data_IF_294776545222
#
_entry.id   IF_294776545222
#
_cell.length_a   1.000
_cell.length_b   1.000
_cell.length_c   1.000
_cell.angle_alpha   90.00
_cell.angle_beta   90.00
_cell.angle_gamma   90.00
#
_symmetry.space_group_name_H-M   'P 1'
#
loop_
_entity.id
_entity.type
_entity.pdbx_description
1 polymer ?
#
# COMPACT_ATOMS: atom_id res chain seq x y z
N UNK A 1 74.81 24.55 -11.46
CA UNK A 1 74.79 24.78 -10.06
C UNK A 1 73.19 25.16 -9.93
N UNK A 2 72.50 24.56 -9.15
CA UNK A 2 71.26 24.64 -8.56
C UNK A 2 70.10 24.67 -9.14
N UNK A 3 69.06 23.51 -8.84
CA UNK A 3 67.90 23.19 -8.68
C UNK A 3 67.73 23.58 -7.19
N UNK A 4 66.61 24.31 -7.08
CA UNK A 4 65.92 23.34 -5.81
C UNK A 4 64.33 23.26 -6.29
N UNK A 5 64.09 22.19 -6.17
CA UNK A 5 62.92 21.33 -5.17
C UNK A 5 62.05 22.20 -4.48
N UNK A 6 60.80 22.09 -5.25
CA UNK A 6 59.45 22.23 -4.13
C UNK A 6 58.63 21.34 -4.37
N UNK A 7 58.70 20.37 -3.76
CA UNK A 7 57.54 19.08 -3.28
C UNK A 7 57.36 18.89 -2.12
N UNK A 8 56.54 19.56 -1.04
CA UNK A 8 56.04 18.88 -0.14
C UNK A 8 55.24 19.93 1.09
N UNK A 9 54.01 19.84 0.21
CA UNK A 9 52.96 20.41 1.16
C UNK A 9 51.96 19.75 1.14
N UNK A 10 51.29 19.11 0.28
CA UNK A 10 50.38 18.45 0.11
C UNK A 10 49.11 17.08 0.57
N UNK A 11 50.18 16.53 1.63
CA UNK A 11 49.35 15.65 2.06
C UNK A 11 48.75 15.20 3.27
N UNK A 12 48.85 17.15 4.56
CA UNK A 12 48.65 16.95 5.57
C UNK A 12 46.68 17.26 5.07
N UNK A 13 46.70 17.77 4.73
CA UNK A 13 45.09 18.59 4.77
C UNK A 13 44.08 17.68 3.66
N UNK A 14 44.42 16.66 3.50
CA UNK A 14 43.28 15.56 2.78
C UNK A 14 43.11 14.48 4.03
N UNK A 15 43.56 14.44 5.11
CA UNK A 15 43.29 13.44 6.07
C UNK A 15 42.85 14.08 6.98
N UNK A 16 42.59 15.32 7.12
CA UNK A 16 41.32 15.92 8.08
C UNK A 16 39.99 15.73 7.56
N UNK A 17 39.74 15.97 6.52
CA UNK A 17 39.03 16.15 5.63
C UNK A 17 38.14 14.56 5.41
N UNK A 18 38.61 13.57 5.56
CA UNK A 18 38.00 12.24 5.55
C UNK A 18 38.05 12.11 6.85
N UNK A 19 38.21 12.76 7.85
CA UNK A 19 37.68 12.04 9.30
C UNK A 19 36.50 12.51 9.91
N UNK A 20 36.08 13.79 9.30
CA UNK A 20 34.68 14.53 9.48
C UNK A 20 33.37 14.04 8.48
N UNK A 21 33.78 13.62 7.70
CA UNK A 21 32.74 13.02 6.63
C UNK A 21 32.39 11.06 7.47
N UNK A 22 33.24 10.68 8.19
CA UNK A 22 33.10 9.45 8.66
C UNK A 22 32.14 9.29 9.77
N UNK A 23 32.50 11.02 10.80
CA UNK A 23 31.82 10.51 11.82
C UNK A 23 30.43 11.47 11.70
N UNK A 24 29.77 12.07 10.65
CA UNK A 24 28.80 12.76 10.20
C UNK A 24 27.81 11.30 9.72
N UNK A 25 27.94 10.08 8.81
CA UNK A 25 27.44 9.25 8.82
C UNK A 25 27.68 8.12 9.82
N UNK A 26 28.40 8.37 10.89
CA UNK A 26 28.00 7.37 11.83
C UNK A 26 26.60 8.05 13.12
N UNK A 27 26.24 8.84 12.82
CA UNK A 27 25.27 9.65 13.31
C UNK A 27 24.05 9.95 12.76
N UNK A 28 23.54 9.05 11.26
CA UNK A 28 22.36 9.29 10.73
C UNK A 28 21.81 7.84 11.08
N UNK A 29 22.55 6.93 11.15
CA UNK A 29 22.39 5.37 11.43
C UNK A 29 21.78 4.82 12.91
N UNK A 30 22.42 5.61 13.79
CA UNK A 30 21.33 5.54 14.84
C UNK A 30 20.21 5.85 15.43
N UNK A 31 19.38 7.03 14.55
CA UNK A 31 18.12 7.16 15.35
C UNK A 31 16.93 6.44 14.39
N UNK A 32 17.21 5.43 13.42
CA UNK A 32 16.48 5.05 12.69
C UNK A 32 15.62 3.45 13.42
N UNK A 33 16.27 3.11 14.03
CA UNK A 33 15.90 1.23 13.86
C UNK A 33 16.06 1.02 15.79
N UNK A 34 16.17 2.13 16.46
CA UNK A 34 15.54 1.64 18.36
C UNK A 34 14.59 2.23 18.64
N UNK A 35 13.74 2.80 17.99
CA UNK A 35 12.24 2.98 17.60
C UNK A 35 11.24 2.12 17.96
N UNK A 36 11.66 0.64 17.18
CA UNK A 36 11.12 -0.50 17.26
C UNK A 36 11.11 -1.63 18.03
N UNK A 37 12.03 -1.40 18.71
CA UNK A 37 11.80 -2.64 19.92
C UNK A 37 11.98 -2.69 21.53
N UNK A 38 11.16 -0.96 21.60
CA UNK A 38 10.56 -0.45 23.08
C UNK A 38 9.67 -0.43 22.46
N UNK A 39 8.58 -0.69 22.00
CA UNK A 39 7.25 -0.56 21.38
C UNK A 39 6.57 -2.14 22.56
N UNK A 40 7.42 -2.59 22.68
CA UNK A 40 6.86 -4.44 22.74
C UNK A 40 6.63 -4.58 24.32
N UNK A 41 6.80 -3.75 25.34
CA UNK A 41 6.52 -3.91 26.41
C UNK A 41 5.55 -3.14 27.49
N UNK A 42 5.05 -2.46 26.32
CA UNK A 42 4.21 -1.46 26.84
C UNK A 42 2.57 -1.67 26.96
N UNK A 43 1.88 -2.81 26.74
CA UNK A 43 0.95 -3.41 26.94
C UNK A 43 1.00 -3.65 28.15
N UNK A 44 0.42 -3.26 29.02
CA UNK A 44 0.22 -3.27 30.10
C UNK A 44 -1.83 -2.28 30.25
N UNK A 45 -2.31 -3.20 30.72
CA UNK A 45 -3.37 -2.91 31.30
C UNK A 45 -4.21 -1.42 31.27
N UNK A 46 -4.90 -1.18 30.55
CA UNK A 46 -5.88 0.42 30.28
C UNK A 46 -6.76 -0.70 30.89
N UNK A 47 -7.60 0.03 31.91
CA UNK A 47 -8.45 -0.48 32.44
C UNK A 47 -10.40 0.42 31.62
N UNK A 48 -11.05 -0.18 30.62
CA UNK A 48 -12.00 0.66 30.06
C UNK A 48 -12.87 1.67 31.07
N UNK A 49 -13.11 3.08 30.32
CA UNK A 49 -13.71 3.60 30.69
C UNK A 49 -15.27 3.09 31.03
N UNK A 50 -16.43 3.30 32.00
CA UNK A 50 -17.89 3.22 31.88
C UNK A 50 -18.40 4.11 31.05
N UNK A 51 -19.34 3.75 30.12
CA UNK A 51 -19.59 4.76 28.94
C UNK A 51 -21.06 4.79 29.74
N UNK A 52 -21.43 6.51 29.75
CA UNK A 52 -22.29 6.67 30.30
C UNK A 52 -23.45 6.78 29.46
N UNK A 53 -24.91 6.25 29.21
CA UNK A 53 -25.55 6.36 28.51
C UNK A 53 -26.44 7.71 28.11
N UNK A 54 -25.76 7.52 26.70
CA UNK A 54 -27.02 8.88 25.95
C UNK A 54 -28.30 9.03 25.96
N UNK A 55 -28.51 10.49 26.11
CA UNK A 55 -29.48 10.66 26.27
C UNK A 55 -30.21 10.95 24.51
N UNK A 56 -32.29 10.63 24.95
CA UNK A 56 -32.63 10.20 23.25
C UNK A 56 -32.77 11.85 22.29
N UNK A 57 -32.06 11.21 21.22
CA UNK A 57 -32.82 12.71 20.18
C UNK A 57 -33.70 13.24 19.73
N UNK A 58 -34.32 13.97 19.22
CA UNK A 58 -35.18 14.13 18.57
C UNK A 58 -35.85 13.61 16.93
N UNK A 59 -36.84 13.02 17.22
CA UNK A 59 -37.40 12.37 15.97
C UNK A 59 -37.75 13.27 14.49
N UNK A 60 -36.64 12.99 13.94
CA UNK A 60 -36.89 13.83 12.02
C UNK A 60 -37.08 12.63 11.40
N UNK A 61 -38.28 12.65 10.88
CA UNK A 61 -38.98 11.90 10.04
C UNK A 61 -38.35 12.72 8.63
N UNK A 62 -37.52 11.51 8.13
CA UNK A 62 -36.49 12.28 6.25
C UNK A 62 -36.44 10.47 5.89
N UNK A 63 -37.00 9.68 5.67
CA UNK A 63 -36.85 8.40 5.20
C UNK A 63 -36.32 8.33 3.87
N UNK A 64 -35.20 8.27 3.61
CA UNK A 64 -34.16 8.08 2.57
C UNK A 64 -34.14 6.63 2.62
N UNK A 65 -34.86 5.62 1.85
CA UNK A 65 -34.08 4.36 1.85
C UNK A 65 -32.92 4.08 0.73
N UNK A 66 -32.30 4.08 1.75
CA UNK A 66 -30.20 3.79 1.31
C UNK A 66 -30.28 2.43 2.47
N UNK A 67 -30.90 1.18 2.00
CA UNK A 67 -30.53 -0.43 2.70
C UNK A 67 -29.00 -0.03 1.79
N UNK A 68 -28.33 0.07 2.48
CA UNK A 68 -26.68 0.06 2.26
C UNK A 68 -26.69 -1.12 1.75
N UNK A 69 -26.44 -1.59 0.62
CA UNK A 69 -26.01 -3.08 -0.58
C UNK A 69 -24.65 -3.17 0.39
N UNK A 70 -24.93 -4.38 0.86
CA UNK A 70 -23.78 -5.12 1.61
C UNK A 70 -22.76 -5.65 0.56
N UNK A 71 -21.51 -5.74 0.52
CA UNK A 71 -20.41 -6.00 -0.87
C UNK A 71 -19.43 -5.92 0.08
N UNK A 72 -18.72 -7.11 -0.02
CA UNK A 72 -17.15 -7.58 0.37
C UNK A 72 -16.34 -7.78 -0.97
N UNK A 73 -15.06 -6.92 -0.78
CA UNK A 73 -14.12 -7.38 -1.78
C UNK A 73 -13.14 -8.48 -1.18
N UNK A 74 -12.42 -9.33 -1.94
CA UNK A 74 -11.27 -9.96 -1.64
C UNK A 74 -9.94 -9.40 -2.96
N UNK A 75 -9.03 -8.43 -2.54
CA UNK A 75 -7.56 -8.58 -3.07
C UNK A 75 -6.69 -9.14 -3.13
N UNK A 76 -6.34 -10.15 -4.61
CA UNK A 76 -5.01 -11.09 -3.92
C UNK A 76 -3.62 -10.17 -4.59
N UNK A 77 -2.94 -9.83 -4.68
CA UNK A 77 -2.10 -9.31 -4.49
C UNK A 77 -0.59 -10.23 -5.00
N UNK A 78 0.31 -10.11 -5.99
CA UNK A 78 1.68 -11.31 -6.29
C UNK A 78 2.45 -10.17 -6.54
N UNK A 79 3.61 -10.42 -6.40
CA UNK A 79 4.98 -9.97 -7.18
C UNK A 79 5.05 -10.59 -8.85
N UNK A 80 5.44 -9.84 -9.61
CA UNK A 80 5.66 -10.57 -10.73
C UNK A 80 7.18 -10.61 -11.35
N UNK A 81 7.93 -11.04 -12.20
CA UNK A 81 9.30 -11.49 -12.31
C UNK A 81 9.37 -10.26 -12.87
N UNK A 82 8.69 -9.46 -13.51
CA UNK A 82 9.37 -8.08 -13.75
C UNK A 82 9.20 -7.04 -12.98
N UNK A 83 9.04 -7.48 -12.00
CA UNK A 83 9.31 -6.50 -10.76
C UNK A 83 8.26 -5.71 -10.63
N UNK A 84 6.57 -5.93 -10.79
CA UNK A 84 5.47 -5.21 -10.89
C UNK A 84 4.54 -6.30 -10.03
N UNK A 85 3.58 -5.43 -9.72
CA UNK A 85 2.39 -6.86 -9.02
C UNK A 85 0.77 -6.85 -10.02
N UNK A 86 1.16 -8.20 -9.75
CA UNK A 86 -0.22 -8.87 -10.46
C UNK A 86 -1.50 -8.74 -9.78
N UNK A 87 -2.41 -8.35 -9.60
CA UNK A 87 -3.47 -8.54 -8.81
C UNK A 87 -4.93 -8.88 -9.06
N UNK A 88 -5.68 -9.52 -8.18
CA UNK A 88 -7.32 -10.02 -8.99
C UNK A 88 -8.19 -9.89 -8.10
N UNK A 89 -8.95 -9.18 -8.23
CA UNK A 89 -9.86 -8.62 -7.12
C UNK A 89 -11.39 -8.71 -7.17
N UNK A 90 -11.74 -9.52 -6.69
CA UNK A 90 -13.12 -10.37 -6.40
C UNK A 90 -14.00 -9.26 -5.77
N UNK A 91 -15.01 -8.98 -6.87
CA UNK A 91 -15.94 -8.26 -5.34
C UNK A 91 -17.43 -8.81 -5.41
N UNK A 92 -17.97 -9.19 -4.67
CA UNK A 92 -19.98 -9.95 -4.50
C UNK A 92 -20.56 -8.67 -3.83
N UNK A 93 -21.56 -8.30 -4.37
CA UNK A 93 -22.55 -7.55 -4.20
C UNK A 93 -23.77 -8.02 -3.77
N UNK A 94 -24.41 -7.50 -3.13
CA UNK A 94 -25.76 -8.43 -2.59
C UNK A 94 -27.34 -8.54 -3.62
N UNK A 95 -26.50 -6.86 -4.21
CA UNK A 95 -27.48 -6.71 -5.41
C UNK A 95 -26.74 -6.32 -6.64
N UNK A 96 -27.43 -6.81 -7.93
CA UNK A 96 -26.64 -6.57 -9.30
C UNK A 96 -26.11 -5.00 -9.33
N UNK A 97 -24.42 -4.99 -10.04
CA UNK A 97 -24.32 -3.58 -10.18
C UNK A 97 -24.60 -3.08 -11.60
N UNK A 98 -25.04 -2.21 -12.32
CA UNK A 98 -24.90 -2.12 -13.62
C UNK A 98 -23.78 -1.69 -14.15
N UNK A 99 -23.11 -0.80 -13.19
CA UNK A 99 -21.95 0.02 -13.48
C UNK A 99 -20.98 -0.52 -11.99
N UNK A 100 -19.61 -0.01 -12.02
CA UNK A 100 -18.51 0.14 -11.66
C UNK A 100 -17.82 0.92 -11.80
N UNK A 101 -17.60 2.37 -10.73
CA UNK A 101 -16.23 3.06 -10.83
C UNK A 101 -14.94 2.32 -10.56
N UNK A 102 -13.73 2.49 -11.45
CA UNK A 102 -12.94 2.32 -10.76
C UNK A 102 -11.55 3.76 -10.65
N UNK A 103 -11.36 3.54 -9.63
CA UNK A 103 -10.59 5.16 -9.84
C UNK A 103 -8.76 4.54 -9.32
N UNK A 104 -8.02 4.97 -9.75
CA UNK A 104 -6.66 5.30 -9.19
C UNK A 104 -6.22 6.28 -8.28
N UNK A 105 -6.02 5.90 -7.01
CA UNK A 105 -5.40 6.80 -6.23
C UNK A 105 -5.08 8.32 -6.64
N UNK A 106 -4.85 9.41 -6.47
CA UNK A 106 -3.96 10.92 -7.07
C UNK A 106 -2.76 10.25 -6.35
N UNK A 107 -1.99 10.67 -7.05
CA UNK A 107 -0.62 11.23 -6.44
C UNK A 107 -0.64 11.35 -4.40
N UNK A 108 -0.57 10.66 -3.76
CA UNK A 108 -0.63 10.52 -2.51
C UNK A 108 0.92 11.30 -1.61
N UNK A 109 0.17 12.29 -0.12
CA UNK A 109 0.96 12.30 0.38
C UNK A 109 1.33 11.08 1.27
N UNK A 110 2.25 10.97 2.25
CA UNK A 110 2.52 10.49 2.88
C UNK A 110 3.42 9.10 2.15
N UNK A 111 3.12 8.16 2.75
CA UNK A 111 4.05 6.87 2.41
C UNK A 111 4.13 6.12 0.69
N UNK A 112 3.09 6.63 -0.06
CA UNK A 112 2.75 6.51 -1.31
C UNK A 112 3.21 7.18 -1.68
N UNK A 113 3.88 8.76 -1.60
CA UNK A 113 4.32 9.63 -2.55
C UNK A 113 5.55 9.49 -3.97
N UNK A 114 6.42 8.39 -3.30
CA UNK A 114 7.66 8.30 -4.26
C UNK A 114 6.74 7.06 -5.16
N UNK A 115 5.88 7.03 -5.20
CA UNK A 115 5.44 5.64 -6.37
C UNK A 115 4.53 6.48 -6.87
N UNK A 116 4.74 5.78 -8.68
CA UNK A 116 4.00 6.25 -9.91
C UNK A 116 2.98 4.84 -10.54
N UNK A 117 1.99 4.73 -9.27
CA UNK A 117 1.49 3.34 -9.92
C UNK A 117 0.59 3.63 -10.98
N UNK A 118 1.29 2.73 -12.49
CA UNK A 118 0.39 2.21 -13.27
C UNK A 118 -0.57 1.22 -13.75
N UNK A 119 -2.09 0.98 -13.85
CA UNK A 119 -2.21 0.04 -14.41
C UNK A 119 -2.52 -0.53 -15.45
N UNK A 120 -1.93 -1.84 -15.84
CA UNK A 120 -2.00 -2.18 -17.16
C UNK A 120 -2.79 -3.37 -17.17
N UNK A 121 -2.92 -3.89 -18.26
CA UNK A 121 -4.17 -4.99 -19.05
C UNK A 121 -4.86 -5.54 -18.18
N UNK A 122 -5.73 -3.93 -17.45
CA UNK A 122 -6.97 -4.90 -17.19
C UNK A 122 -8.07 -5.33 -17.27
N UNK A 123 -8.44 -6.29 -16.90
CA UNK A 123 -9.44 -7.88 -17.32
C UNK A 123 -10.92 -7.52 -16.41
N UNK A 124 -11.31 -7.73 -16.62
CA UNK A 124 -12.51 -8.05 -15.85
C UNK A 124 -13.81 -8.92 -16.50
N UNK A 125 -14.10 -10.31 -15.67
CA UNK A 125 -14.55 -11.11 -15.28
C UNK A 125 -15.73 -11.08 -14.76
N UNK A 126 -16.84 -11.69 -15.15
CA UNK A 126 -18.35 -11.93 -14.18
C UNK A 126 -18.59 -13.56 -14.75
N UNK A 127 -18.97 -14.09 -13.82
CA UNK A 127 -19.56 -15.52 -13.98
C UNK A 127 -20.40 -16.08 -15.49
N UNK A 128 -20.02 -16.72 -16.06
CA UNK A 128 -20.95 -17.53 -16.93
C UNK A 128 -20.59 -16.16 -18.41
N UNK A 129 -19.90 -15.59 -18.09
CA UNK A 129 -19.75 -14.16 -19.46
C UNK A 129 -18.04 -14.64 -20.19
N UNK A 130 -17.84 -13.46 -21.08
CA UNK A 130 -16.56 -13.97 -21.72
C UNK A 130 -15.62 -12.63 -20.94
N UNK A 131 -14.10 -12.89 -20.84
CA UNK A 131 -13.54 -11.74 -20.18
C UNK A 131 -13.70 -11.16 -21.00
N UNK A 132 -13.65 -9.34 -20.66
CA UNK A 132 -13.90 -8.26 -21.28
C UNK A 132 -12.04 -7.38 -20.80
N UNK A 133 -10.88 -7.66 -21.79
CA UNK A 133 -10.41 -5.99 -22.05
C UNK A 133 -10.46 -4.49 -21.90
N UNK A 134 -10.21 -4.55 -20.85
CA UNK A 134 -10.83 -2.57 -20.71
C UNK A 134 -9.35 -2.39 -21.46
N UNK A 135 -9.57 -1.40 -22.19
CA UNK A 135 -8.15 -0.72 -23.08
C UNK A 135 -7.73 0.96 -22.62
N UNK A 136 -6.17 0.97 -22.52
CA UNK A 136 -5.36 2.30 -22.05
C UNK A 136 -4.91 1.77 -20.63
N UNK A 137 -4.09 2.75 -20.57
CA UNK A 137 -3.41 2.57 -19.51
C UNK A 137 -4.33 3.45 -18.10
N UNK A 138 -4.15 2.67 -16.61
CA UNK A 138 -4.91 4.02 -15.76
C UNK A 138 -3.51 4.16 -14.92
N UNK A 139 -3.73 5.84 -14.36
CA UNK A 139 -2.38 6.15 -13.95
C UNK A 139 -3.18 6.78 -12.61
N UNK A 140 -1.81 7.61 -11.86
CA UNK A 140 -2.60 7.94 -10.61
C UNK A 140 -3.79 9.39 -11.03
N UNK A 141 -4.72 9.05 -9.99
CA UNK A 141 -5.79 10.24 -10.44
C UNK A 141 -7.01 9.73 -11.62
N UNK A 142 -6.64 8.71 -12.28
CA UNK A 142 -7.65 8.10 -13.39
C UNK A 142 -8.82 7.79 -12.78
N UNK A 143 -9.79 7.97 -13.40
CA UNK A 143 -11.06 7.47 -13.48
C UNK A 143 -11.64 7.34 -14.27
N UNK A 144 -12.60 5.61 -14.39
CA UNK A 144 -13.25 4.83 -15.44
C UNK A 144 -14.59 4.15 -14.90
N UNK A 145 -15.13 4.53 -15.61
CA UNK A 145 -16.47 3.73 -15.62
C UNK A 145 -16.48 2.22 -16.21
N UNK A 146 -16.40 1.15 -15.33
CA UNK A 146 -16.56 -0.24 -16.21
C UNK A 146 -18.36 -0.56 -15.95
N UNK A 147 -19.20 -0.98 -17.83
CA UNK A 147 -20.07 -1.65 -17.38
C UNK A 147 -20.26 -2.99 -17.09
N UNK A 148 -21.10 -3.49 -16.01
CA UNK A 148 -21.49 -4.39 -15.50
C UNK A 148 -22.85 -5.04 -15.88
N UNK A 149 -22.48 -6.25 -16.45
CA UNK A 149 -24.06 -6.78 -16.96
C UNK A 149 -25.33 -6.79 -15.49
N UNK A 150 -26.10 -6.22 -15.50
CA UNK A 150 -27.49 -6.30 -15.29
C UNK A 150 -27.92 -7.46 -13.99
N UNK A 151 -27.38 -8.75 -14.90
CA UNK A 151 -27.67 -9.53 -13.76
C UNK A 151 -26.74 -10.23 -13.14
N UNK A 152 -25.38 -9.22 -12.65
CA UNK A 152 -24.31 -9.73 -12.04
C UNK A 152 -24.25 -9.38 -10.74
N UNK A 153 -23.78 -10.27 -9.58
CA UNK A 153 -23.84 -9.91 -8.23
C UNK A 153 -22.21 -10.04 -7.61
N UNK A 154 -21.24 -10.58 -9.12
CA UNK A 154 -20.22 -10.79 -9.00
C UNK A 154 -19.38 -10.58 -10.28
N UNK A 155 -17.83 -9.68 -9.79
CA UNK A 155 -17.04 -9.46 -10.52
C UNK A 155 -15.80 -9.47 -10.15
N UNK A 156 -14.88 -10.01 -11.24
CA UNK A 156 -13.56 -10.21 -10.71
C UNK A 156 -12.19 -9.17 -11.64
N UNK A 157 -11.67 -8.16 -11.48
CA UNK A 157 -10.56 -7.40 -11.85
C UNK A 157 -9.49 -7.88 -11.61
N UNK A 158 -8.88 -8.08 -12.80
CA UNK A 158 -7.38 -8.84 -13.05
C UNK A 158 -6.47 -8.12 -13.66
N UNK A 159 -5.19 -7.58 -13.34
CA UNK A 159 -4.51 -6.30 -13.74
C UNK A 159 -3.12 -6.65 -13.49
N UNK A 160 -2.64 -5.40 -14.00
CA UNK A 160 -0.48 -5.82 -13.70
C UNK A 160 -0.64 -4.40 -13.20
N UNK A 161 0.08 -4.08 -12.17
CA UNK A 161 0.64 -3.05 -11.64
C UNK A 161 2.04 -2.17 -11.66
N UNK A 162 2.92 -1.74 -12.17
CA UNK A 162 3.75 -1.08 -12.56
C UNK A 162 3.87 0.44 -11.78
N UNK A 163 5.45 0.28 -11.48
CA UNK A 163 5.54 1.48 -10.92
C UNK A 163 5.06 1.34 -9.24
N UNK A 164 4.80 0.15 -8.60
CA UNK A 164 4.25 -0.02 -7.51
C UNK A 164 5.18 -0.86 -6.57
N UNK A 165 6.45 -1.15 -6.82
CA UNK A 165 7.69 -1.87 -6.47
C UNK A 165 8.77 -0.95 -6.29
N UNK A 166 9.59 0.09 -5.48
CA UNK A 166 10.96 0.31 -5.53
C UNK A 166 11.59 -0.20 -4.34
N UNK A 167 12.84 -0.30 -5.36
CA UNK A 167 14.44 -1.00 -4.54
C UNK A 167 14.56 0.01 -4.23
N UNK A 168 15.34 -0.59 -2.71
CA UNK A 168 16.74 0.48 -2.03
C UNK A 168 17.70 0.40 -2.86
N UNK A 169 18.62 1.60 -3.19
CA UNK A 169 19.61 1.03 -4.02
C UNK A 169 20.68 2.10 -2.92
N UNK A 170 22.15 1.69 -2.92
CA UNK A 170 22.12 0.44 -3.48
C UNK A 170 22.26 -0.88 -2.35
N UNK A 171 21.47 -1.58 -1.90
CA UNK A 171 20.93 -2.50 -0.53
C UNK A 171 21.47 -3.58 -1.21
N UNK A 172 22.80 -4.29 -0.58
CA UNK A 172 23.45 -5.48 -0.57
C UNK A 172 22.46 -6.70 -0.63
N UNK A 173 21.34 -7.04 0.26
CA UNK A 173 19.93 -7.27 0.27
C UNK A 173 19.39 -6.65 -0.69
N UNK A 174 18.41 -7.43 -1.38
CA UNK A 174 17.43 -7.10 -2.87
C UNK A 174 16.03 -6.04 -1.97
N UNK A 175 16.18 -5.50 -1.02
CA UNK A 175 15.13 -5.26 -0.06
C UNK A 175 14.53 -4.05 -1.42
N UNK A 176 13.20 -4.35 -1.27
CA UNK A 176 12.16 -3.41 -1.57
C UNK A 176 10.91 -3.49 -1.06
N UNK A 177 10.45 -2.08 -1.59
CA UNK A 177 8.88 -1.82 -0.67
C UNK A 177 7.67 -1.99 -1.97
N UNK A 178 6.75 -2.27 -1.49
CA UNK A 178 5.67 -1.82 -2.75
C UNK A 178 4.39 -1.76 -1.53
N UNK A 179 3.87 -0.76 -2.57
CA UNK A 179 2.66 -0.31 -2.58
C UNK A 179 1.69 -1.01 -3.05
N UNK A 180 0.59 -1.63 -1.95
CA UNK A 180 -0.60 -2.47 -2.57
C UNK A 180 -1.93 -1.93 -2.96
N UNK A 181 -1.68 -0.52 -2.72
CA UNK A 181 -3.04 0.26 -3.09
C UNK A 181 -3.24 0.27 -4.29
N UNK A 182 -3.63 -0.26 -5.30
CA UNK A 182 -3.47 0.42 -6.62
C UNK A 182 -4.84 1.14 -7.13
N UNK A 183 -5.98 0.47 -6.66
CA UNK A 183 -6.88 0.20 -7.56
C UNK A 183 -8.12 0.37 -6.36
N UNK A 184 -8.98 1.88 -6.26
CA UNK A 184 -10.15 2.36 -5.21
C UNK A 184 -11.53 1.91 -6.20
N UNK A 185 -12.12 0.94 -5.69
CA UNK A 185 -13.10 0.69 -6.45
C UNK A 185 -14.59 1.23 -6.10
N UNK A 186 -15.01 2.71 -6.71
CA UNK A 186 -15.63 3.29 -5.94
C UNK A 186 -17.29 3.18 -6.63
N UNK A 187 -17.70 1.90 -6.37
CA UNK A 187 -18.83 1.81 -6.74
C UNK A 187 -20.16 2.35 -5.75
N UNK A 188 -19.38 1.82 -4.52
CA UNK A 188 -19.94 2.73 -3.20
C UNK A 188 -18.89 3.00 -2.70
N UNK A 189 -18.92 3.99 -1.42
CA UNK A 189 -17.91 3.78 -0.53
C UNK A 189 -18.13 3.07 0.60
N UNK A 190 -18.69 1.90 0.86
CA UNK A 190 -18.59 1.41 2.09
C UNK A 190 -18.40 -0.55 1.52
N UNK A 191 -17.31 -0.37 1.47
CA UNK A 191 -16.75 -2.00 0.65
C UNK A 191 -15.90 -2.50 1.92
N UNK A 192 -16.38 -3.40 2.89
CA UNK A 192 -15.10 -4.14 3.54
C UNK A 192 -14.32 -5.02 2.35
N UNK A 193 -13.17 -4.54 2.80
CA UNK A 193 -11.62 -5.52 1.87
C UNK A 193 -10.59 -6.24 2.82
N UNK A 194 -10.65 -7.41 2.13
CA UNK A 194 -9.69 -8.80 2.54
C UNK A 194 -8.53 -8.49 1.47
N UNK A 195 -7.61 -8.33 1.65
CA UNK A 195 -6.44 -7.91 0.77
C UNK A 195 -5.55 -8.94 1.25
N UNK A 196 -4.89 -10.26 0.56
CA UNK A 196 -4.03 -11.03 0.77
C UNK A 196 -2.77 -11.04 -0.19
N UNK A 197 -1.87 -10.63 0.22
CA UNK A 197 -0.07 -10.62 -0.12
C UNK A 197 0.28 -11.88 -0.48
N UNK A 198 0.00 -12.46 -1.63
CA UNK A 198 0.87 -13.77 -1.55
C UNK A 198 2.27 -13.83 -1.97
N UNK A 199 3.26 -14.50 -1.08
CA UNK A 199 4.83 -14.44 -1.56
C UNK A 199 5.54 -14.81 -0.30
N UNK A 200 5.97 -15.51 0.00
CA UNK A 200 7.04 -15.72 0.78
C UNK A 200 8.27 -14.80 1.40
N UNK A 201 8.40 -13.73 0.18
CA UNK A 201 9.43 -12.65 -0.47
C UNK A 201 8.79 -11.07 1.37
N UNK A 202 7.41 -11.64 1.39
CA UNK A 202 6.85 -10.85 2.28
C UNK A 202 7.43 -10.60 3.24
N UNK A 203 8.02 -9.57 3.95
CA UNK A 203 8.75 -9.54 5.74
C UNK A 203 7.48 -8.85 6.72
N UNK A 204 6.96 -8.08 6.34
CA UNK A 204 6.25 -6.99 7.06
C UNK A 204 5.19 -6.28 5.75
N UNK A 205 4.16 -5.88 7.04
CA UNK A 205 3.11 -5.44 5.96
C UNK A 205 2.76 -3.87 6.91
N UNK A 206 2.65 -2.85 6.74
CA UNK A 206 1.91 -1.27 7.50
C UNK A 206 0.62 -0.55 6.76
N UNK A 207 0.41 0.17 7.26
CA UNK A 207 -0.86 0.92 7.00
C UNK A 207 -1.15 2.10 7.16
N UNK A 208 -1.41 3.06 6.74
CA UNK A 208 -1.22 4.45 7.08
C UNK A 208 -2.94 4.35 6.78
N UNK A 209 -3.62 5.49 7.29
CA UNK A 209 -5.00 5.43 7.60
C UNK A 209 -4.98 6.72 7.91
N UNK A 210 -6.15 7.81 6.52
CA UNK A 210 -6.11 8.54 6.38
C UNK A 210 -5.10 9.87 7.24
N UNK A 211 -3.95 9.13 6.03
CA UNK A 211 -2.88 10.17 6.50
C UNK A 211 -2.16 10.23 7.91
N UNK A 212 -2.43 9.19 8.91
CA UNK A 212 -1.97 9.08 10.01
C UNK A 212 -0.58 8.13 9.97
N UNK A 213 0.21 8.35 10.96
CA UNK A 213 1.72 7.53 10.81
C UNK A 213 1.22 6.49 10.61
N UNK A 214 2.22 5.50 9.77
CA UNK A 214 2.27 4.12 9.13
C UNK A 214 2.09 2.84 10.55
N UNK A 215 1.37 1.98 10.54
CA UNK A 215 0.88 1.44 11.66
C UNK A 215 1.27 -0.26 11.25
N UNK A 216 1.71 -1.21 11.73
CA UNK A 216 1.76 -2.68 11.52
C UNK A 216 0.63 -3.11 11.31
N UNK A 217 0.13 -3.44 10.70
CA UNK A 217 -0.86 -4.08 10.02
C UNK A 217 -1.45 -5.45 9.45
N UNK A 218 -2.06 -6.55 9.82
CA UNK A 218 -1.95 -7.84 9.06
C UNK A 218 -2.14 -8.37 9.69
N UNK A 219 -1.86 -10.10 9.27
CA UNK A 219 -1.20 -11.46 10.29
C UNK A 219 -0.31 -12.04 8.79
N UNK A 220 0.97 -12.71 9.26
CA UNK A 220 1.92 -13.64 8.11
C UNK A 220 1.59 -14.69 8.55
N UNK A 221 1.81 -15.59 7.36
CA UNK A 221 1.84 -16.84 7.71
C UNK A 221 2.88 -17.10 6.08
N UNK A 222 3.15 -18.58 6.56
CA UNK A 222 4.37 -19.46 5.70
C UNK A 222 3.72 -19.15 3.58
N UNK A 223 2.44 -19.00 3.22
CA UNK A 223 1.92 -18.19 2.39
C UNK A 223 1.96 -16.84 1.73
N UNK A 224 2.11 -15.88 2.68
CA UNK A 224 1.79 -14.59 2.73
C UNK A 224 1.28 -14.14 4.20
N UNK A 225 1.00 -13.12 4.07
CA UNK A 225 0.29 -11.50 4.74
C UNK A 225 -1.26 -11.40 4.06
N UNK A 226 -1.96 -11.23 5.00
CA UNK A 226 -3.42 -10.77 4.79
C UNK A 226 -3.55 -9.75 5.78
N UNK A 227 -4.03 -8.78 5.23
CA UNK A 227 -4.93 -7.72 5.69
C UNK A 227 -6.31 -7.55 5.97
N UNK A 228 -7.06 -7.03 7.12
CA UNK A 228 -8.67 -6.66 6.48
C UNK A 228 -8.71 -5.31 6.37
N UNK A 229 -9.50 -4.51 5.60
CA UNK A 229 -9.34 -2.87 5.91
C UNK A 229 -11.04 -3.07 5.75
N UNK A 230 -11.42 -2.52 6.64
CA UNK A 230 -12.85 -2.21 7.08
C UNK A 230 -13.35 -0.92 6.29
N UNK A 231 -14.53 -1.03 5.81
CA UNK A 231 -14.59 0.39 5.31
C UNK A 231 -14.75 1.77 5.59
N UNK A 232 -15.49 1.05 7.35
CA UNK A 232 -14.90 2.73 8.15
C UNK A 232 -13.76 3.51 8.37
N UNK A 233 -12.46 2.56 8.07
CA UNK A 233 -11.15 3.01 8.22
C UNK A 233 -10.73 4.24 7.25
N UNK A 234 -11.69 4.34 5.86
CA UNK A 234 -11.31 5.44 4.55
C UNK A 234 -10.28 5.33 3.89
N UNK A 235 -9.46 6.03 3.81
CA UNK A 235 -8.31 6.18 2.81
C UNK A 235 -7.29 5.71 3.20
N UNK A 236 -6.60 4.11 3.22
CA UNK A 236 -5.99 3.47 3.48
C UNK A 236 -4.89 3.05 2.19
N UNK A 237 -3.28 2.67 2.98
CA UNK A 237 -2.66 2.92 1.85
C UNK A 237 -2.12 1.69 2.76
N UNK A 238 -1.58 0.43 2.01
CA UNK A 238 -1.16 -0.61 2.18
C UNK A 238 0.46 -0.62 1.85
N UNK A 239 1.47 -0.87 3.03
CA UNK A 239 2.82 -0.90 1.79
C UNK A 239 3.27 -2.23 2.61
N UNK A 240 4.00 -2.62 1.60
CA UNK A 240 4.57 -4.06 2.15
C UNK A 240 6.01 -4.00 1.94
N UNK A 241 6.86 -4.48 2.99
CA UNK A 241 7.92 -4.76 3.09
C UNK A 241 8.53 -5.81 2.56
N UNK A 242 9.95 -6.13 1.21
CA UNK A 242 10.10 -7.50 0.05
C UNK A 242 11.63 -7.93 1.05
N UNK A 243 12.26 -9.27 0.37
CA UNK A 243 13.11 -9.36 0.61
C UNK A 243 13.45 -10.24 -0.81
N UNK A 244 13.89 -9.62 -2.20
CA UNK A 244 13.49 -10.05 -3.63
C UNK A 244 15.65 -10.43 -3.50
N UNK A 245 15.40 -11.54 -4.39
CA UNK A 245 16.35 -11.58 -4.65
C UNK A 245 17.27 -10.59 -5.51
N UNK A 246 18.28 -10.83 -5.69
CA UNK A 246 19.55 -9.59 -6.53
C UNK A 246 19.26 -9.64 -7.77
N UNK A 247 19.28 -8.78 -8.25
CA UNK A 247 18.81 -8.62 -9.57
C UNK A 247 19.51 -9.14 -10.74
#
# INVERSE_FOLDING_TARGET
MHEPTLLATDRETRRRRGLIVALLAAAVVGAGVGGWLLFASALGSLSAPSAASPAPAPEGTGTRPSAALEASATTRVRLTPDKGLAVSASYVFSEPAGQIWLTVPPESEGVGRDFTPAITHLQVSVPGRPQRKVSGQLVAGSRISVPIPVDATEVTFEYLVEGAVQRSIPSSRGRAVALLTPLNVTSRADIDNTGILEGSEVISVGCEINGSAMTACGSGSDQGWQVTIDSAMGDTRIVAGLDLAQP
#
